data_IF_885707948041
#
_entry.id   IF_885707948041
#
_cell.length_a   1.000
_cell.length_b   1.000
_cell.length_c   1.000
_cell.angle_alpha   90.00
_cell.angle_beta   90.00
_cell.angle_gamma   90.00
#
_symmetry.space_group_name_H-M   'P 1'
#
loop_
_entity.id
_entity.type
_entity.pdbx_description
1 polymer ?
#
# COMPACT_ATOMS: atom_id res chain seq x y z
N UNK A 1 -9.51 3.63 32.34
CA UNK A 1 -8.79 2.33 32.75
C UNK A 1 -7.13 2.11 31.68
N UNK A 2 -6.19 2.05 32.76
CA UNK A 2 -4.58 2.12 31.90
C UNK A 2 -4.74 0.92 31.54
N UNK A 3 -4.79 0.94 29.87
CA UNK A 3 -4.15 -0.60 29.41
C UNK A 3 -2.93 -0.65 29.53
N UNK A 4 -2.44 -1.37 30.22
CA UNK A 4 -0.95 -1.79 30.44
C UNK A 4 -0.45 -2.75 29.11
N UNK A 5 -0.54 -2.20 27.80
CA UNK A 5 -0.15 -3.05 26.53
C UNK A 5 1.40 -2.25 26.16
N UNK A 6 1.96 -3.51 25.68
CA UNK A 6 3.34 -3.00 25.64
C UNK A 6 3.57 -2.07 24.09
N UNK A 7 4.59 -1.48 24.09
CA UNK A 7 4.23 -0.89 22.42
C UNK A 7 4.21 -1.62 21.27
N UNK A 8 5.19 -2.66 21.40
CA UNK A 8 5.23 -3.58 19.98
C UNK A 8 3.57 -4.08 20.09
N UNK A 9 2.65 -4.49 21.37
CA UNK A 9 1.66 -5.18 20.81
C UNK A 9 0.73 -3.67 20.39
N UNK A 10 0.87 -2.68 21.10
CA UNK A 10 -0.20 -1.93 20.06
C UNK A 10 0.18 -1.54 18.86
N UNK A 11 1.30 -1.65 18.13
CA UNK A 11 1.64 -1.24 17.10
C UNK A 11 0.90 -3.15 15.99
N UNK A 12 0.83 -3.87 16.58
CA UNK A 12 0.49 -4.94 15.73
C UNK A 12 -1.16 -5.09 16.10
N UNK A 13 -1.70 -4.43 16.53
CA UNK A 13 -2.81 -4.85 17.09
C UNK A 13 -3.62 -2.68 16.11
N UNK A 14 -3.06 -2.29 16.03
CA UNK A 14 -3.54 -0.98 15.13
C UNK A 14 -3.21 -1.56 13.89
N UNK A 15 -1.74 -2.07 13.26
CA UNK A 15 -1.79 -2.76 12.03
C UNK A 15 -2.97 -3.57 11.85
N UNK A 16 -3.11 -4.41 12.43
CA UNK A 16 -4.40 -5.35 12.14
C UNK A 16 -5.70 -4.73 11.86
N UNK A 17 -6.09 -3.87 12.88
CA UNK A 17 -7.13 -2.87 12.55
C UNK A 17 -7.50 -2.20 11.90
N UNK A 18 -6.09 -1.73 11.08
CA UNK A 18 -5.23 -0.50 10.09
C UNK A 18 -6.10 -1.81 8.69
N UNK A 19 -5.96 -2.83 8.73
CA UNK A 19 -5.74 -3.54 7.54
C UNK A 19 -7.19 -4.18 7.15
N UNK A 20 -7.44 -4.57 8.53
CA UNK A 20 -9.24 -5.09 8.43
C UNK A 20 -9.93 -3.89 7.80
N UNK A 21 -9.99 -2.80 7.99
CA UNK A 21 -10.43 -1.18 7.52
C UNK A 21 -10.44 -1.15 6.18
N UNK A 22 -8.80 -1.43 5.93
CA UNK A 22 -8.58 -1.03 4.44
C UNK A 22 -8.71 -2.59 3.96
N UNK A 23 -9.05 -3.34 4.29
CA UNK A 23 -9.68 -4.66 3.38
C UNK A 23 -11.46 -4.72 2.72
N UNK A 24 -12.04 -4.04 3.94
CA UNK A 24 -12.99 -3.64 3.75
C UNK A 24 -13.97 -2.50 2.85
N UNK A 25 -12.99 -1.83 3.00
CA UNK A 25 -12.48 -0.50 1.49
C UNK A 25 -12.52 -1.29 -0.22
N UNK A 26 -11.47 -2.06 0.23
CA UNK A 26 -10.63 -3.06 -0.97
C UNK A 26 -12.11 -3.92 -1.88
N UNK A 27 -12.30 -4.55 -0.50
CA UNK A 27 -13.62 -5.32 -1.21
C UNK A 27 -14.87 -4.90 -1.84
N UNK A 28 -15.08 -3.81 -1.23
CA UNK A 28 -16.06 -2.89 -2.07
C UNK A 28 -15.62 -2.62 -3.84
N UNK A 29 -14.62 -2.40 -3.79
CA UNK A 29 -13.76 -2.48 -5.31
C UNK A 29 -13.62 -3.41 -6.09
N UNK A 30 -14.18 -5.09 -5.14
CA UNK A 30 -13.60 -6.00 -6.20
C UNK A 30 -12.23 -6.35 -6.03
N UNK A 31 -11.65 -6.08 -4.62
CA UNK A 31 -9.84 -6.11 -4.65
C UNK A 31 -9.70 -6.37 -3.30
N UNK A 32 -8.60 -7.13 -2.88
CA UNK A 32 -8.03 -7.08 -1.86
C UNK A 32 -7.06 -5.88 -1.31
N UNK A 33 -6.89 -5.73 -0.15
CA UNK A 33 -6.23 -5.09 0.59
C UNK A 33 -4.63 -5.04 -0.18
N UNK A 34 -4.06 -6.08 -0.35
CA UNK A 34 -2.29 -6.47 -0.82
C UNK A 34 -2.98 -5.90 -2.28
N UNK A 35 -4.01 -6.09 -3.04
CA UNK A 35 -4.40 -5.89 -4.71
C UNK A 35 -4.25 -4.68 -4.74
N UNK A 36 -5.07 -3.74 -3.73
CA UNK A 36 -4.88 -2.62 -3.44
C UNK A 36 -4.09 -1.56 -3.45
N UNK A 37 -2.82 -2.45 -2.82
CA UNK A 37 -1.81 -1.51 -2.40
C UNK A 37 -0.58 -2.05 -2.97
N UNK A 38 -0.92 -2.88 -4.33
CA UNK A 38 0.26 -3.02 -5.04
C UNK A 38 -0.48 -2.26 -6.56
N UNK A 39 -1.15 -1.78 -6.65
CA UNK A 39 -2.33 -1.66 -7.70
C UNK A 39 -1.65 0.36 -7.26
N UNK A 40 -1.63 0.37 -6.01
CA UNK A 40 -1.68 2.21 -5.99
C UNK A 40 -0.29 2.70 -5.46
N UNK A 41 1.11 1.59 -5.62
CA UNK A 41 2.48 1.67 -5.50
C UNK A 41 2.70 1.71 -7.34
N UNK A 42 1.86 0.55 -7.79
CA UNK A 42 2.30 1.06 -9.59
C UNK A 42 1.61 2.20 -10.31
N UNK A 43 0.29 2.73 -9.86
CA UNK A 43 -0.06 4.02 -10.44
C UNK A 43 0.88 5.02 -9.65
N UNK A 44 0.91 4.95 -8.33
CA UNK A 44 1.96 6.71 -7.89
C UNK A 44 3.46 6.41 -8.57
N UNK A 45 3.65 5.07 -8.73
CA UNK A 45 5.34 5.05 -9.51
C UNK A 45 5.17 6.06 -10.84
N UNK A 46 3.86 4.99 -11.57
CA UNK A 46 3.62 5.78 -12.84
C UNK A 46 3.65 7.42 -12.81
N UNK A 47 2.95 8.00 -12.04
CA UNK A 47 2.53 9.15 -11.31
C UNK A 47 4.03 9.87 -11.41
N UNK A 48 4.60 9.43 -10.96
CA UNK A 48 6.37 10.30 -10.99
C UNK A 48 7.03 9.56 -12.00
N UNK A 49 6.50 9.46 -13.02
CA UNK A 49 7.35 9.22 -14.41
C UNK A 49 8.31 8.15 -14.31
N UNK A 50 7.52 7.28 -13.97
CA UNK A 50 8.99 5.84 -13.66
C UNK A 50 8.93 5.32 -14.65
N UNK A 51 9.39 5.09 -15.96
CA UNK A 51 9.85 4.87 -16.88
C UNK A 51 9.43 3.30 -17.42
N UNK A 52 9.72 2.44 -16.52
CA UNK A 52 9.30 0.80 -16.15
C UNK A 52 9.50 0.46 -15.21
N UNK A 53 8.40 -0.34 -14.57
CA UNK A 53 8.21 -1.10 -13.26
C UNK A 53 8.08 -2.51 -13.38
N UNK A 54 8.72 -3.23 -12.95
CA UNK A 54 8.21 -4.66 -13.06
C UNK A 54 7.95 -5.25 -11.49
N UNK A 55 8.23 -6.87 -12.01
CA UNK A 55 7.81 -7.43 -10.34
C UNK A 55 8.57 -7.22 -9.40
N UNK A 56 9.87 -7.30 -9.52
CA UNK A 56 10.79 -7.01 -8.66
C UNK A 56 10.69 -5.13 -7.75
N UNK A 57 10.53 -4.75 -8.60
CA UNK A 57 10.27 -2.93 -8.16
C UNK A 57 9.57 -3.28 -7.22
N UNK A 58 8.33 -4.26 -7.49
CA UNK A 58 6.91 -3.87 -6.67
C UNK A 58 7.41 -5.36 -5.35
N UNK A 59 7.86 -5.93 -5.56
CA UNK A 59 8.34 -6.80 -4.24
C UNK A 59 9.14 -6.15 -3.56
N UNK A 60 10.00 -5.25 -3.83
CA UNK A 60 10.65 -4.68 -2.82
C UNK A 60 10.34 -3.61 -2.21
N UNK A 61 9.75 -2.63 -3.00
CA UNK A 61 8.73 -1.78 -2.40
C UNK A 61 7.64 -1.92 -1.23
N UNK A 62 6.96 -3.07 -1.46
CA UNK A 62 6.02 -3.53 -0.66
C UNK A 62 6.53 -4.70 -0.06
N UNK A 63 7.83 -5.41 0.28
CA UNK A 63 8.21 -6.67 1.03
C UNK A 63 6.97 -7.71 1.00
N UNK A 64 7.00 -7.75 -0.48
CA UNK A 64 6.04 -9.13 -1.07
C UNK A 64 7.47 -10.31 -1.14
N UNK A 65 7.07 -10.75 -1.62
CA UNK A 65 7.66 -12.41 -2.18
C UNK A 65 7.29 -12.85 -3.62
N UNK A 66 8.31 -13.22 -3.93
CA UNK A 66 7.96 -13.23 -5.55
C UNK A 66 7.07 -14.29 -5.62
N UNK A 67 7.04 -15.67 -5.29
CA UNK A 67 5.72 -16.21 -5.67
C UNK A 67 4.47 -15.94 -4.91
N UNK A 68 4.49 -14.79 -4.39
CA UNK A 68 3.06 -14.13 -3.54
C UNK A 68 2.91 -13.13 -4.91
N UNK A 69 3.75 -12.22 -5.34
CA UNK A 69 3.84 -11.27 -6.25
C UNK A 69 2.99 -11.84 -7.25
N UNK A 70 3.90 -12.86 -7.95
CA UNK A 70 3.52 -13.31 -9.41
C UNK A 70 1.64 -13.75 -9.28
N UNK A 71 1.21 -14.46 -8.02
CA UNK A 71 -0.28 -14.55 -7.64
C UNK A 71 -0.76 -13.28 -7.97
N UNK A 72 -0.49 -12.32 -7.48
CA UNK A 72 -1.15 -10.71 -7.06
C UNK A 72 -1.12 -10.84 -8.36
N UNK A 73 0.10 -10.06 -9.76
CA UNK A 73 0.12 -10.14 -10.65
C UNK A 73 -1.23 -10.85 -11.38
N UNK A 74 -0.75 -11.87 -11.95
CA UNK A 74 -2.27 -12.99 -11.98
C UNK A 74 -3.76 -12.38 -12.09
N UNK A 75 -3.99 -12.45 -10.99
CA UNK A 75 -5.19 -11.93 -10.53
C UNK A 75 -5.75 -10.68 -10.65
N UNK A 76 -4.77 -9.59 -10.43
CA UNK A 76 -5.20 -8.08 -11.42
C UNK A 76 -5.42 -8.30 -13.26
N UNK A 77 -3.99 -8.94 -13.75
CA UNK A 77 -4.13 -9.29 -14.97
C UNK A 77 -5.81 -9.40 -15.59
N UNK A 78 -6.16 -10.66 -14.56
CA UNK A 78 -7.31 -11.19 -15.15
C UNK A 78 -8.55 -10.25 -14.81
N UNK A 79 -8.42 -9.34 -13.36
CA UNK A 79 -9.17 -8.39 -13.39
C UNK A 79 -9.46 -7.17 -14.40
N UNK A 80 -8.44 -7.19 -15.53
CA UNK A 80 -7.73 -6.42 -15.90
C UNK A 80 -7.86 -4.86 -15.76
N UNK A 81 -6.81 -5.37 -14.14
CA UNK A 81 -6.69 -3.62 -13.55
C UNK A 81 -4.88 -3.91 -13.98
N UNK A 82 -4.23 -4.47 -14.04
CA UNK A 82 -2.81 -4.23 -14.82
C UNK A 82 -2.80 -4.95 -16.20
N UNK A 83 -1.55 -4.52 -16.91
CA UNK A 83 -1.30 -5.15 -18.83
C UNK A 83 -0.06 -5.39 -18.50
N UNK A 84 0.42 -6.36 -18.62
CA UNK A 84 2.10 -6.74 -18.66
C UNK A 84 2.64 -6.92 -19.92
N UNK A 85 3.51 -6.31 -20.58
CA UNK A 85 4.07 -6.45 -21.65
C UNK A 85 5.50 -6.56 -21.43
N UNK A 86 6.56 -6.94 -22.68
CA UNK A 86 7.69 -6.76 -22.69
C UNK A 86 8.62 -5.57 -22.86
N UNK A 87 9.31 -5.86 -21.37
CA UNK A 87 10.28 -4.24 -21.22
C UNK A 87 10.91 -4.10 -22.87
N UNK A 88 10.76 -2.74 -22.93
CA UNK A 88 12.18 -2.32 -24.44
C UNK A 88 13.27 -2.54 -23.28
N UNK A 89 13.80 -2.42 -22.32
CA UNK A 89 15.17 -2.16 -21.55
C UNK A 89 15.50 -3.32 -21.71
N UNK A 90 14.96 -4.32 -21.17
CA UNK A 90 15.38 -5.73 -20.65
C UNK A 90 14.89 -6.75 -21.31
N UNK A 91 14.75 -7.19 -21.91
CA UNK A 91 13.86 -8.55 -22.69
C UNK A 91 13.54 -9.21 -21.50
N UNK A 92 14.07 -9.53 -20.44
CA UNK A 92 13.75 -10.58 -19.67
C UNK A 92 12.87 -10.32 -18.64
N UNK A 93 12.69 -9.27 -18.85
CA UNK A 93 11.21 -8.88 -17.54
C UNK A 93 10.08 -8.50 -18.64
N UNK A 94 8.84 -8.35 -17.61
CA UNK A 94 8.03 -7.38 -18.21
C UNK A 94 7.76 -6.68 -17.52
N UNK A 95 7.47 -5.01 -18.08
CA UNK A 95 6.63 -4.43 -17.63
C UNK A 95 5.35 -4.72 -17.15
N UNK A 96 5.06 -3.60 -16.29
CA UNK A 96 3.44 -3.73 -15.42
C UNK A 96 3.13 -2.26 -15.84
N UNK A 97 1.64 -2.41 -16.12
CA UNK A 97 0.95 -0.60 -15.73
C UNK A 97 -0.36 -1.08 -15.43
N UNK A 98 -0.67 -0.15 -14.96
CA UNK A 98 -2.00 0.20 -14.32
C UNK A 98 -3.03 -0.18 -15.61
N UNK A 99 -4.19 -0.33 -15.46
CA UNK A 99 -5.10 -0.10 -16.94
C UNK A 99 -5.86 1.49 -16.27
N UNK A 100 -6.44 1.81 -17.75
CA UNK A 100 -6.86 3.05 -17.66
C UNK A 100 -7.65 3.24 -15.95
N UNK A 101 -8.93 2.52 -16.05
CA UNK A 101 -9.24 2.30 -14.70
C UNK A 101 -8.80 2.47 -13.16
N UNK A 102 -7.90 2.11 -12.96
CA UNK A 102 -7.08 2.18 -11.81
C UNK A 102 -5.79 3.11 -11.94
N UNK A 103 -5.55 3.77 -12.87
CA UNK A 103 -4.19 4.84 -13.22
C UNK A 103 -4.07 6.01 -12.23
N UNK A 104 -5.24 6.58 -11.57
CA UNK A 104 -5.19 7.18 -10.32
C UNK A 104 -5.75 6.95 -9.01
N UNK A 105 -5.66 5.24 -8.55
CA UNK A 105 -6.24 4.41 -8.06
C UNK A 105 -5.28 4.97 -6.45
N UNK A 106 -3.83 5.63 -6.53
CA UNK A 106 -3.21 5.99 -5.82
C UNK A 106 -3.40 7.01 -4.65
N UNK A 107 -4.12 7.84 -5.77
CA UNK A 107 -4.72 9.32 -4.63
C UNK A 107 -6.01 8.56 -4.19
N UNK A 108 -6.91 7.55 -4.29
CA UNK A 108 -7.90 6.90 -3.48
C UNK A 108 -7.29 6.16 -2.55
N UNK A 109 -6.56 5.44 -2.59
CA UNK A 109 -5.88 4.88 -1.57
C UNK A 109 -5.42 5.76 -0.35
N UNK A 110 -4.85 6.79 -0.70
CA UNK A 110 -4.14 8.24 0.23
C UNK A 110 -5.56 8.87 1.17
N UNK A 111 -6.51 8.80 0.22
CA UNK A 111 -7.86 9.33 0.99
C UNK A 111 -8.24 8.33 2.06
N UNK A 112 -8.58 6.86 1.96
CA UNK A 112 -9.03 5.75 2.79
C UNK A 112 -7.94 5.62 3.56
N UNK A 113 -6.92 5.69 3.27
CA UNK A 113 -5.78 5.87 4.47
C UNK A 113 -5.77 7.14 5.52
N UNK A 114 -5.66 7.67 4.74
CA UNK A 114 -6.36 8.92 6.13
C UNK A 114 -7.46 9.45 6.92
N UNK A 115 -8.77 8.72 6.04
CA UNK A 115 -9.97 8.76 6.71
C UNK A 115 -10.07 7.23 7.83
N UNK A 116 -9.02 6.44 7.46
CA UNK A 116 -8.85 5.15 8.28
C UNK A 116 -8.36 5.41 9.71
N UNK A 117 -6.73 6.46 9.62
CA UNK A 117 -6.39 7.09 10.70
C UNK A 117 -7.05 7.77 11.16
N UNK A 118 -7.87 8.62 10.79
CA UNK A 118 -8.72 10.09 11.08
C UNK A 118 -9.58 9.56 12.29
N UNK A 119 -10.61 8.35 11.75
CA UNK A 119 -10.86 7.22 12.62
C UNK A 119 -10.81 6.50 13.64
N UNK A 120 -9.51 6.40 13.63
CA UNK A 120 -8.53 5.90 14.75
C UNK A 120 -8.26 6.67 15.77
N UNK A 121 -8.14 8.12 15.50
CA UNK A 121 -7.47 9.18 16.26
C UNK A 121 -8.79 9.79 16.64
N UNK A 122 -10.01 9.82 16.55
CA UNK A 122 -11.36 10.16 17.11
C UNK A 122 -11.11 10.11 18.61
N UNK A 123 -11.73 11.36 19.21
CA UNK A 123 -11.10 11.60 20.65
C UNK A 123 -10.14 11.88 21.06
N UNK A 124 -8.92 11.81 20.03
CA UNK A 124 -7.29 12.52 20.66
C UNK A 124 -7.42 13.62 20.39
N UNK A 125 -6.74 14.95 21.13
CA UNK A 125 -6.83 16.25 21.15
C UNK A 125 -6.12 16.10 19.37
N UNK A 126 -6.75 17.29 18.44
CA UNK A 126 -5.43 17.54 17.70
C UNK A 126 -3.94 17.68 17.84
N UNK A 127 -4.13 18.44 18.34
CA UNK A 127 -2.52 19.19 18.80
C UNK A 127 -1.65 17.60 18.70
N UNK A 128 -1.68 16.33 19.15
CA UNK A 128 -1.31 15.04 19.38
C UNK A 128 -0.94 14.63 17.78
N UNK A 129 -1.99 15.12 16.95
CA UNK A 129 -1.93 13.99 15.52
C UNK A 129 -0.82 14.23 15.16
N UNK A 130 -0.21 16.01 14.95
CA UNK A 130 1.81 16.03 14.36
C UNK A 130 2.61 15.73 15.08
N UNK A 131 2.51 15.73 16.45
CA UNK A 131 3.25 15.05 17.16
C UNK A 131 3.55 13.55 17.58
N UNK A 132 2.32 12.66 16.86
CA UNK A 132 2.24 11.51 16.63
C UNK A 132 2.72 11.15 15.51
N UNK A 133 2.68 12.05 14.42
CA UNK A 133 3.24 11.46 12.65
C UNK A 133 4.86 11.95 13.03
N UNK A 134 5.03 12.57 13.35
CA UNK A 134 6.71 13.65 13.52
C UNK A 134 7.54 12.07 14.18
N UNK A 135 6.61 11.82 15.33
CA UNK A 135 7.21 10.39 16.10
C UNK A 135 7.34 9.85 15.03
N UNK A 136 6.52 9.10 14.56
CA UNK A 136 6.71 7.75 14.06
C UNK A 136 7.90 7.63 12.36
N UNK A 137 7.32 9.31 12.21
CA UNK A 137 8.65 8.93 11.26
C UNK A 137 10.09 8.96 11.42
N UNK A 138 10.25 9.37 12.63
CA UNK A 138 11.71 9.08 13.11
C UNK A 138 12.03 8.02 13.31
N UNK A 139 10.71 7.35 14.08
CA UNK A 139 11.05 5.72 14.05
C UNK A 139 11.23 4.87 13.20
N UNK A 140 10.13 5.34 11.79
CA UNK A 140 10.91 5.01 10.28
C UNK A 140 12.20 4.86 10.35
N UNK A 141 12.77 6.19 10.51
CA UNK A 141 14.08 6.46 10.38
C UNK A 141 15.10 5.71 10.67
N UNK A 142 14.74 4.98 12.38
CA UNK A 142 15.72 4.84 12.94
C UNK A 142 15.75 2.99 12.69
N UNK A 143 14.34 2.42 12.22
CA UNK A 143 14.68 1.17 11.48
C UNK A 143 15.21 1.26 10.20
N UNK A 144 15.11 2.03 8.81
CA UNK A 144 15.80 1.90 7.84
C UNK A 144 17.63 1.73 8.27
N UNK A 145 17.87 2.16 9.35
CA UNK A 145 19.54 2.10 9.50
C UNK A 145 19.68 0.53 9.64
#
# INVERSE_FOLDING_TARGET
METNIAPGLRFSILDREFKKKLEERANRMGLTAVQLRVLGELSRAESMGACEINQKDLEKALAVTHPTMTEIIKRLEKKNAVICTQSRVDGRYKKINCTDEYKDIHLELKEMDWEIFNKICDGIPKEHVPIFLKASEKMLENIEK
#
